data_IF_979780082919
#
_entry.id   IF_979780082919
#
_cell.length_a   1.000
_cell.length_b   1.000
_cell.length_c   1.000
_cell.angle_alpha   90.00
_cell.angle_beta   90.00
_cell.angle_gamma   90.00
#
_symmetry.space_group_name_H-M   'P 1'
#
loop_
_entity.id
_entity.type
_entity.pdbx_description
1 polymer ?
#
# COMPACT_ATOMS: atom_id res chain seq x y z
N UNK A 1 0.64 -5.04 32.60
CA UNK A 1 0.17 -5.50 32.62
C UNK A 1 -1.28 -5.34 31.13
N UNK A 2 -1.36 -6.11 30.80
CA UNK A 2 -2.32 -6.12 29.38
C UNK A 2 -3.52 -5.76 30.20
N UNK A 3 -3.97 -4.41 29.21
CA UNK A 3 -5.48 -4.05 29.26
C UNK A 3 -6.55 -4.27 28.64
N UNK A 4 -6.98 -4.92 28.79
CA UNK A 4 -8.32 -4.98 28.16
C UNK A 4 -9.59 -3.43 28.51
N UNK A 5 -10.77 -3.32 27.51
CA UNK A 5 -11.30 -2.41 27.62
C UNK A 5 -12.45 -3.17 26.49
N UNK A 6 -13.73 -3.34 27.51
CA UNK A 6 -14.63 -3.30 27.05
C UNK A 6 -15.95 -2.30 26.65
N UNK A 7 -16.23 -2.68 25.22
CA UNK A 7 -16.82 -1.38 24.61
C UNK A 7 -18.47 -2.49 23.93
N UNK A 8 -19.40 -1.67 25.23
CA UNK A 8 -20.82 -2.68 25.16
C UNK A 8 -21.25 -1.19 24.34
N UNK A 9 -21.40 -0.20 24.09
CA UNK A 9 -22.40 0.88 23.21
C UNK A 9 -21.34 1.48 22.05
N UNK A 10 -22.20 1.73 20.76
CA UNK A 10 -22.08 1.86 19.84
C UNK A 10 -22.13 3.75 19.82
N UNK A 11 -22.11 4.21 20.89
CA UNK A 11 -22.34 5.72 20.94
C UNK A 11 -20.53 6.12 21.74
N UNK A 12 -20.21 5.35 22.21
CA UNK A 12 -18.99 5.53 23.06
C UNK A 12 -17.95 6.21 22.22
N UNK A 13 -17.18 7.15 22.53
CA UNK A 13 -16.16 7.94 21.96
C UNK A 13 -14.95 7.38 21.08
N UNK A 14 -15.06 6.36 22.02
CA UNK A 14 -13.69 4.91 21.47
C UNK A 14 -14.19 3.81 20.77
N UNK A 15 -15.56 3.95 20.26
CA UNK A 15 -16.24 3.25 19.01
C UNK A 15 -16.21 4.22 18.06
N UNK A 16 -16.65 5.58 17.95
CA UNK A 16 -16.79 6.53 17.22
C UNK A 16 -15.54 6.55 16.33
N UNK A 17 -14.06 6.58 16.89
CA UNK A 17 -12.97 6.98 16.96
C UNK A 17 -12.75 5.90 15.89
N UNK A 18 -12.92 4.43 15.98
CA UNK A 18 -12.37 3.18 15.74
C UNK A 18 -13.07 3.61 14.33
N UNK A 19 -14.29 3.82 13.92
CA UNK A 19 -15.17 3.60 13.24
C UNK A 19 -14.28 5.17 11.89
N UNK A 20 -13.99 5.84 12.41
CA UNK A 20 -12.98 6.85 11.64
C UNK A 20 -11.94 6.54 11.22
N UNK A 21 -10.88 5.44 11.90
CA UNK A 21 -9.86 4.81 11.49
C UNK A 21 -10.37 3.57 10.21
N UNK A 22 -11.35 2.76 10.38
CA UNK A 22 -11.83 2.24 9.19
C UNK A 22 -11.75 2.86 8.40
N UNK A 23 -12.96 4.21 8.20
CA UNK A 23 -12.37 5.04 7.06
C UNK A 23 -11.56 5.54 6.60
N UNK A 24 -10.51 5.39 7.24
CA UNK A 24 -9.11 5.75 6.48
C UNK A 24 -9.24 7.34 6.81
N UNK A 25 -9.75 8.17 7.71
CA UNK A 25 -9.27 9.52 8.22
C UNK A 25 -8.00 9.47 7.88
N UNK A 26 -8.12 10.90 7.76
CA UNK A 26 -5.96 11.56 7.06
C UNK A 26 -5.49 11.59 8.36
N UNK A 27 -6.40 12.31 9.56
CA UNK A 27 -6.07 13.46 10.40
C UNK A 27 -5.00 12.41 11.48
N UNK A 28 -5.55 11.35 12.03
CA UNK A 28 -5.44 10.43 13.08
C UNK A 28 -3.81 9.53 13.46
N UNK A 29 -3.75 9.64 12.09
CA UNK A 29 -2.00 9.43 11.87
C UNK A 29 -2.52 7.29 12.09
N UNK A 30 -3.85 6.95 12.10
CA UNK A 30 -3.98 5.04 12.09
C UNK A 30 -4.82 4.72 11.29
N UNK A 31 -4.74 3.35 11.12
CA UNK A 31 -5.37 2.71 10.24
C UNK A 31 -5.93 1.13 11.13
N UNK A 32 -6.80 0.51 10.30
CA UNK A 32 -7.36 -0.83 10.68
C UNK A 32 -6.67 -1.57 9.86
N UNK A 33 -6.37 -2.54 10.06
CA UNK A 33 -5.74 -4.09 9.49
C UNK A 33 -6.39 -4.91 9.94
N UNK A 34 -7.19 -6.15 9.46
CA UNK A 34 -8.20 -7.05 9.78
C UNK A 34 -7.40 -8.33 9.55
N UNK A 35 -7.24 -9.75 10.52
CA UNK A 35 -6.81 -10.65 10.07
C UNK A 35 -5.68 -11.22 10.75
N UNK A 36 -5.53 -12.63 10.86
CA UNK A 36 -3.92 -13.07 11.25
C UNK A 36 -2.75 -12.72 11.00
N UNK A 37 -2.71 -12.50 9.21
CA UNK A 37 -1.66 -12.69 8.66
C UNK A 37 -1.27 -10.72 8.93
N UNK A 38 -2.12 -10.11 9.34
CA UNK A 38 -1.94 -8.46 9.19
C UNK A 38 -1.55 -7.95 10.92
N UNK A 39 -2.13 -9.29 12.22
CA UNK A 39 -1.63 -9.07 12.81
C UNK A 39 -0.13 -9.33 13.65
N UNK A 40 0.17 -10.72 12.64
CA UNK A 40 1.64 -11.04 12.66
C UNK A 40 3.09 -9.80 11.94
N UNK A 41 2.12 -9.51 10.93
CA UNK A 41 2.91 -8.58 10.58
C UNK A 41 3.46 -6.90 10.90
N UNK A 42 2.09 -6.99 11.36
CA UNK A 42 1.82 -5.52 12.39
C UNK A 42 2.57 -5.49 13.76
N UNK A 43 2.89 -6.71 14.54
CA UNK A 43 3.80 -6.86 15.40
C UNK A 43 4.80 -6.77 14.87
N UNK A 44 5.70 -7.72 14.01
CA UNK A 44 7.01 -7.38 13.51
C UNK A 44 7.17 -6.28 13.29
N UNK A 45 6.49 -5.33 12.66
CA UNK A 45 6.64 -4.08 12.43
C UNK A 45 6.86 -2.64 13.22
N UNK A 46 6.26 -3.53 14.23
CA UNK A 46 6.30 -2.30 15.62
C UNK A 46 5.69 -1.38 15.21
N UNK A 47 4.64 -1.62 14.45
CA UNK A 47 2.93 -0.59 14.02
C UNK A 47 1.70 -0.99 14.46
N UNK A 48 1.69 -1.81 14.97
CA UNK A 48 0.74 -2.34 16.47
C UNK A 48 0.60 -1.41 17.73
N UNK A 49 -0.48 -0.65 17.40
CA UNK A 49 -0.54 0.45 18.49
C UNK A 49 -1.76 -0.33 19.42
N UNK A 50 -2.85 -1.41 18.93
CA UNK A 50 -3.74 -2.09 19.78
C UNK A 50 -4.34 -2.88 18.99
N UNK A 51 -4.96 -4.26 19.89
CA UNK A 51 -5.87 -4.92 19.27
C UNK A 51 -7.49 -4.79 19.46
N UNK A 52 -8.53 -5.67 18.63
CA UNK A 52 -9.71 -5.31 18.57
C UNK A 52 -9.67 -6.52 18.35
N UNK A 53 -10.29 -7.62 19.48
CA UNK A 53 -11.06 -8.73 19.61
C UNK A 53 -12.70 -8.50 19.63
N UNK A 54 -13.60 -9.72 19.15
CA UNK A 54 -14.78 -10.28 19.45
C UNK A 54 -14.99 -10.90 20.13
N UNK A 55 -16.19 -11.20 20.62
CA UNK A 55 -16.74 -11.64 21.83
C UNK A 55 -16.05 -13.23 22.54
N UNK A 56 -15.82 -13.74 21.11
CA UNK A 56 -14.84 -15.18 21.48
C UNK A 56 -13.63 -15.01 20.40
N UNK A 57 -12.76 -15.09 21.88
CA UNK A 57 -11.58 -14.46 20.82
C UNK A 57 -9.88 -15.40 21.28
N UNK A 58 -9.07 -15.68 20.54
CA UNK A 58 -8.20 -16.15 21.01
C UNK A 58 -6.89 -15.51 21.82
N UNK A 59 -6.43 -15.59 23.29
CA UNK A 59 -5.52 -15.04 24.23
C UNK A 59 -4.17 -14.69 23.01
N UNK A 60 -3.93 -15.19 22.14
CA UNK A 60 -2.99 -14.82 21.14
C UNK A 60 -3.15 -13.11 20.49
N UNK A 61 -4.35 -12.86 20.74
CA UNK A 61 -4.73 -11.81 20.13
C UNK A 61 -4.47 -10.57 21.05
N UNK A 62 -4.52 -10.86 22.61
CA UNK A 62 -4.37 -9.80 23.70
C UNK A 62 -2.92 -9.29 23.87
N UNK A 63 -3.13 -7.95 23.85
CA UNK A 63 -1.34 -7.28 23.51
C UNK A 63 -2.01 -5.97 24.81
N UNK A 64 -0.73 -5.35 24.86
CA UNK A 64 -0.64 -4.08 26.18
C UNK A 64 -2.13 -3.68 26.17
N UNK A 65 -2.82 -3.02 24.87
CA UNK A 65 -4.12 -2.87 24.80
C UNK A 65 -4.90 -3.60 23.51
N UNK A 66 -5.66 -3.78 24.31
CA UNK A 66 -7.04 -4.69 23.59
C UNK A 66 -8.31 -4.12 24.10
N UNK A 67 -8.95 -3.80 22.89
CA UNK A 67 -9.98 -3.33 22.53
C UNK A 67 -11.16 -4.67 22.57
N UNK A 68 -12.24 -4.93 23.54
CA UNK A 68 -13.33 -6.23 23.26
C UNK A 68 -14.76 -5.89 22.88
N UNK A 69 -15.34 -5.92 21.97
CA UNK A 69 -16.51 -5.06 21.22
C UNK A 69 -16.89 -7.21 21.46
N UNK A 70 -18.85 -6.52 21.17
CA UNK A 70 -19.57 -7.61 21.10
C UNK A 70 -19.69 -7.93 19.49
N UNK A 71 -19.95 -9.05 18.93
CA UNK A 71 -20.24 -9.13 17.53
C UNK A 71 -20.82 -7.92 16.70
N UNK A 72 -22.08 -7.46 17.21
CA UNK A 72 -22.66 -6.65 16.56
C UNK A 72 -21.98 -5.21 16.34
N UNK A 73 -21.56 -4.78 17.40
CA UNK A 73 -20.20 -3.48 16.88
C UNK A 73 -18.84 -4.24 16.04
N UNK A 74 -18.10 -5.45 16.55
CA UNK A 74 -17.09 -6.09 15.63
C UNK A 74 -17.50 -6.09 14.36
N UNK A 75 -18.99 -6.50 14.00
CA UNK A 75 -18.86 -6.42 12.09
C UNK A 75 -18.94 -5.12 12.24
N UNK A 76 -19.79 -3.98 12.28
CA UNK A 76 -19.59 -2.66 12.33
C UNK A 76 -18.19 -1.71 11.66
N UNK A 77 -17.02 -2.52 12.41
CA UNK A 77 -15.60 -2.57 12.16
C UNK A 77 -15.08 -3.18 10.69
N UNK A 78 -15.64 -4.39 10.61
CA UNK A 78 -14.71 -5.71 9.51
C UNK A 78 -15.53 -4.93 8.14
N UNK A 79 -14.44 -5.36 7.39
CA UNK A 79 -14.81 -5.21 5.97
C UNK A 79 -15.04 -6.61 4.90
N UNK A 80 -14.78 -7.82 5.77
CA UNK A 80 -15.14 -8.81 5.57
C UNK A 80 -16.69 -9.40 5.91
N UNK A 81 -16.85 -10.40 4.65
CA UNK A 81 -19.10 -11.09 5.70
C UNK A 81 -18.03 -11.95 6.81
N UNK A 82 -17.37 -12.80 6.35
CA UNK A 82 -17.26 -13.92 7.50
C UNK A 82 -16.19 -12.62 8.27
N UNK A 83 -16.30 -12.63 10.05
CA UNK A 83 -15.78 -12.02 10.54
C UNK A 83 -13.92 -12.34 11.27
N UNK A 84 -13.08 -11.49 10.85
CA UNK A 84 -11.77 -11.75 11.22
C UNK A 84 -11.58 -12.08 12.82
N UNK A 85 -10.83 -13.04 13.24
CA UNK A 85 -10.31 -13.33 14.61
C UNK A 85 -9.78 -12.07 15.89
N UNK A 86 -9.45 -11.01 14.83
CA UNK A 86 -8.38 -9.87 15.07
C UNK A 86 -8.99 -8.63 14.15
N UNK A 87 -8.90 -7.63 14.65
CA UNK A 87 -8.78 -6.15 13.89
C UNK A 87 -7.39 -5.18 14.27
N UNK A 88 -6.63 -4.72 13.81
CA UNK A 88 -5.53 -4.29 14.61
C UNK A 88 -5.28 -3.21 14.20
N UNK A 89 -5.41 -2.26 15.34
CA UNK A 89 -4.99 -0.83 15.26
C UNK A 89 -3.50 -0.11 14.99
N UNK A 90 -2.97 0.37 13.63
CA UNK A 90 -1.89 0.21 13.28
C UNK A 90 -1.61 1.97 13.18
N UNK A 91 -0.36 2.74 13.49
CA UNK A 91 0.13 3.30 13.26
C UNK A 91 0.68 3.61 11.73
N UNK A 92 0.08 4.71 10.60
CA UNK A 92 0.15 5.33 9.37
C UNK A 92 2.06 5.43 9.44
N UNK A 93 2.92 4.79 8.54
CA UNK A 93 4.04 5.37 8.37
C UNK A 93 4.14 5.38 6.90
N UNK A 94 4.07 7.14 7.06
CA UNK A 94 4.95 7.75 5.55
C UNK A 94 6.31 7.62 5.77
N UNK A 95 6.85 7.53 4.59
CA UNK A 95 8.11 7.85 4.29
C UNK A 95 8.44 9.30 4.03
N UNK A 96 9.78 9.72 3.70
CA UNK A 96 9.93 11.32 3.69
C UNK A 96 10.97 10.80 1.81
N UNK A 97 11.23 11.83 1.19
CA UNK A 97 11.96 11.71 0.07
C UNK A 97 13.19 10.96 0.10
N UNK A 98 13.78 11.37 1.53
CA UNK A 98 15.27 10.57 2.02
C UNK A 98 14.65 9.31 1.94
N UNK A 99 13.94 8.58 2.01
CA UNK A 99 13.85 7.07 2.43
C UNK A 99 13.59 6.94 1.07
N UNK A 100 14.12 7.16 0.02
CA UNK A 100 13.73 6.84 -1.59
C UNK A 100 14.93 6.29 -1.84
N UNK A 101 14.82 4.48 -1.90
CA UNK A 101 15.83 3.73 -2.34
C UNK A 101 16.32 3.42 -3.71
N UNK A 102 17.57 2.53 -3.67
CA UNK A 102 18.22 2.24 -5.25
C UNK A 102 17.38 2.38 -6.23
N UNK A 103 16.47 0.98 -5.98
CA UNK A 103 15.57 0.48 -6.78
C UNK A 103 14.04 1.08 -6.58
N UNK A 104 13.50 1.81 -7.00
CA UNK A 104 12.17 2.13 -6.82
C UNK A 104 10.86 2.37 -7.55
N UNK A 105 9.58 2.47 -7.56
CA UNK A 105 8.63 2.56 -7.99
C UNK A 105 7.85 4.07 -7.98
N UNK A 106 7.42 4.16 -8.77
CA UNK A 106 6.25 5.92 -9.09
C UNK A 106 5.61 5.65 -10.10
N UNK A 107 3.84 5.79 -9.00
CA UNK A 107 2.93 5.26 -9.26
C UNK A 107 2.11 7.02 -9.63
N UNK A 108 1.79 7.40 -10.98
CA UNK A 108 1.10 8.15 -11.60
C UNK A 108 -0.46 8.24 -11.29
N UNK A 109 -0.91 8.35 -10.49
CA UNK A 109 -2.41 8.41 -10.75
C UNK A 109 -3.37 7.35 -10.43
N UNK A 110 -2.57 6.14 -9.36
CA UNK A 110 -3.65 5.31 -9.88
C UNK A 110 -4.25 5.59 -8.46
N UNK A 111 -5.70 4.27 -9.44
CA UNK A 111 -6.79 4.64 -8.40
C UNK A 111 -7.50 3.70 -8.04
N UNK A 112 -7.37 2.55 -8.70
CA UNK A 112 -7.93 1.50 -8.01
C UNK A 112 -6.90 0.75 -7.05
N UNK A 113 -7.86 0.41 -5.50
CA UNK A 113 -7.04 -0.18 -4.42
C UNK A 113 -5.85 -1.40 -4.77
N UNK A 114 -7.15 -1.98 -5.15
CA UNK A 114 -6.40 -3.60 -5.41
C UNK A 114 -5.32 -3.23 -6.61
N UNK A 115 -5.03 -2.92 -7.61
CA UNK A 115 -3.68 -2.43 -8.03
C UNK A 115 -2.61 -1.95 -7.09
N UNK A 116 -3.01 -0.94 -6.87
CA UNK A 116 -2.00 -0.34 -5.56
C UNK A 116 -1.69 -1.61 -4.39
N UNK A 117 -2.96 -2.49 -4.02
CA UNK A 117 -2.17 -2.90 -2.99
C UNK A 117 -1.11 -4.46 -3.58
N UNK A 118 -1.51 -3.93 -4.86
CA UNK A 118 -0.94 -5.65 -5.71
C UNK A 118 0.33 -5.27 -6.45
N UNK A 119 0.47 -4.06 -6.48
CA UNK A 119 1.92 -3.57 -6.47
C UNK A 119 2.91 -3.41 -5.40
N UNK A 120 2.40 -3.01 -4.07
CA UNK A 120 2.96 -2.57 -3.14
C UNK A 120 3.68 -4.11 -1.96
N UNK A 121 2.71 -4.96 -2.61
CA UNK A 121 3.28 -6.86 -2.22
C UNK A 121 3.86 -7.10 -3.58
N UNK A 122 3.75 -7.28 -4.56
CA UNK A 122 4.72 -7.05 -5.90
C UNK A 122 6.26 -6.65 -5.88
N UNK A 123 6.25 -5.16 -5.21
CA UNK A 123 7.22 -4.77 -4.93
C UNK A 123 7.93 -4.88 -3.78
N UNK A 124 7.84 -5.46 -2.64
CA UNK A 124 8.48 -6.09 -1.83
C UNK A 124 8.57 -7.30 -1.99
N UNK A 125 8.01 -7.65 -2.90
CA UNK A 125 8.33 -10.00 -3.03
C UNK A 125 9.58 -9.91 -4.21
N UNK A 126 10.12 -8.64 -5.23
CA UNK A 126 11.31 -8.63 -5.47
C UNK A 126 12.01 -7.49 -5.19
N UNK A 127 12.29 -7.10 -4.05
CA UNK A 127 12.88 -6.40 -3.09
C UNK A 127 13.10 -5.09 -3.91
N UNK A 128 12.00 -4.13 -4.19
CA UNK A 128 12.38 -2.80 -4.93
C UNK A 128 12.30 -1.97 -3.23
N UNK A 129 13.09 -1.22 -2.95
CA UNK A 129 13.32 -0.21 -1.93
C UNK A 129 12.39 0.56 -1.43
N UNK A 130 11.86 1.13 -2.45
CA UNK A 130 10.56 2.06 -1.91
C UNK A 130 9.39 2.39 -3.04
N UNK A 131 8.63 3.19 -3.16
CA UNK A 131 7.14 3.14 -3.86
C UNK A 131 6.79 4.50 -3.41
N UNK A 132 6.88 5.67 -4.26
CA UNK A 132 6.53 6.65 -4.33
C UNK A 132 5.36 6.76 -4.92
N UNK A 133 4.56 7.66 -4.58
CA UNK A 133 3.03 8.05 -5.19
C UNK A 133 3.05 9.28 -5.67
N UNK A 134 2.22 8.94 -6.94
CA UNK A 134 1.77 11.24 -7.26
C UNK A 134 0.64 11.10 -5.82
N UNK A 135 0.12 12.65 -6.16
CA UNK A 135 -0.64 13.13 -4.69
C UNK A 135 -2.06 12.93 -4.71
N UNK A 136 -2.17 12.60 -6.35
CA UNK A 136 -3.83 12.10 -6.38
C UNK A 136 -3.91 10.46 -6.57
N UNK A 137 -2.82 9.45 -6.27
CA UNK A 137 -2.92 8.50 -6.07
C UNK A 137 -3.88 7.99 -4.76
N UNK A 138 -4.83 6.56 -5.00
CA UNK A 138 -5.35 6.37 -3.66
C UNK A 138 -4.54 6.15 -2.55
N UNK A 139 -5.17 6.49 -1.37
CA UNK A 139 -4.61 6.07 0.04
C UNK A 139 -4.27 4.84 -0.05
N UNK A 140 -3.14 4.83 0.11
CA UNK A 140 -2.58 3.48 0.99
C UNK A 140 -2.88 2.63 1.80
N UNK A 141 -3.26 4.01 2.73
CA UNK A 141 -4.25 3.32 3.96
C UNK A 141 -5.77 2.91 3.58
N UNK A 142 -6.44 3.10 2.35
CA UNK A 142 -7.32 2.51 1.89
C UNK A 142 -7.56 1.07 2.40
N UNK A 143 -9.14 0.43 3.21
CA UNK A 143 -9.16 -0.75 3.92
C UNK A 143 -8.70 -2.24 2.61
N UNK A 144 -9.08 -1.27 1.14
CA UNK A 144 -9.18 -2.48 0.35
C UNK A 144 -7.46 -2.53 -0.31
N UNK A 145 -6.51 -1.83 -0.28
CA UNK A 145 -4.94 -1.80 -0.35
C UNK A 145 -4.78 -2.25 0.50
N UNK A 146 -4.72 -2.06 2.16
CA UNK A 146 -4.49 -2.52 2.81
C UNK A 146 -4.91 -4.20 2.64
N UNK A 147 -5.76 -5.05 2.53
CA UNK A 147 -6.18 -6.35 1.80
C UNK A 147 -5.24 -6.68 0.99
N UNK A 148 -5.42 -6.35 0.16
CA UNK A 148 -4.58 -6.66 -1.18
C UNK A 148 -3.30 -6.11 -0.81
N UNK A 149 -2.67 -5.82 -0.23
CA UNK A 149 -0.81 -5.86 0.20
C UNK A 149 -1.02 -6.87 0.84
N UNK A 150 -1.39 -7.85 1.07
CA UNK A 150 -1.24 -8.68 2.03
C UNK A 150 -0.04 -8.84 3.48
N UNK A 151 -0.23 -7.96 3.85
CA UNK A 151 0.93 -7.36 5.07
C UNK A 151 2.71 -6.39 4.67
N UNK A 152 2.38 -6.08 3.54
CA UNK A 152 3.73 -5.39 2.59
C UNK A 152 3.58 -4.16 3.13
N UNK A 153 2.29 -3.23 3.02
CA UNK A 153 2.23 -2.13 3.58
C UNK A 153 2.93 -1.91 4.83
N UNK A 154 3.27 -3.13 5.61
CA UNK A 154 4.04 -2.70 7.06
C UNK A 154 5.30 -2.55 6.75
N UNK A 155 6.62 -3.12 5.64
CA UNK A 155 7.56 -3.17 5.23
C UNK A 155 7.96 -1.87 3.99
N UNK A 156 7.06 -1.91 3.06
CA UNK A 156 7.27 -0.92 2.37
C UNK A 156 7.48 0.87 2.50
N UNK A 157 8.32 0.96 2.20
CA UNK A 157 8.59 2.42 2.57
C UNK A 157 7.71 3.39 1.59
N UNK A 158 6.80 3.92 1.89
CA UNK A 158 5.67 4.84 0.67
C UNK A 158 5.72 6.48 1.09
N UNK A 159 6.15 6.69 0.08
CA UNK A 159 6.74 8.13 -0.20
C UNK A 159 5.29 9.04 -0.86
N UNK A 160 5.27 10.06 -0.69
CA UNK A 160 4.34 11.10 -1.78
C UNK A 160 5.22 12.45 -1.92
N UNK A 161 5.39 11.97 -3.82
CA UNK A 161 6.15 13.23 -3.82
C UNK A 161 5.80 13.24 -5.68
N UNK A 162 5.75 14.53 -6.20
CA UNK A 162 6.13 14.62 -7.72
C UNK A 162 7.31 14.42 -8.18
N UNK A 163 7.27 13.46 -9.45
CA UNK A 163 8.04 12.68 -10.39
C UNK A 163 9.07 14.06 -10.63
N UNK A 164 9.25 15.25 -10.64
CA UNK A 164 9.96 15.82 -11.07
C UNK A 164 10.87 16.02 -9.90
N UNK A 165 10.80 16.14 -8.78
CA UNK A 165 11.39 16.25 -7.66
C UNK A 165 12.44 15.10 -7.46
N UNK A 166 11.92 14.17 -7.80
CA UNK A 166 12.22 12.40 -7.95
C UNK A 166 13.83 12.50 -9.14
N UNK A 167 13.68 13.81 -10.10
CA UNK A 167 14.37 13.61 -11.30
C UNK A 167 15.87 14.52 -10.71
N UNK A 168 15.38 15.58 -10.12
CA UNK A 168 16.22 16.66 -9.18
C UNK A 168 17.33 15.79 -8.90
N UNK A 169 16.93 14.38 -7.87
CA UNK A 169 17.80 13.24 -7.40
C UNK A 169 18.88 12.62 -8.22
N UNK A 170 18.79 13.12 -9.03
CA UNK A 170 19.76 12.03 -10.57
C UNK A 170 19.12 10.84 -10.06
N UNK A 171 17.91 10.24 -10.39
CA UNK A 171 17.34 9.06 -10.48
C UNK A 171 17.39 8.74 -12.63
N UNK A 172 17.75 7.51 -12.91
CA UNK A 172 17.57 7.03 -13.90
C UNK A 172 15.96 6.64 -13.84
N UNK A 173 14.83 7.27 -14.87
CA UNK A 173 13.61 7.32 -14.80
C UNK A 173 13.34 6.42 -15.91
N UNK A 174 12.20 5.44 -15.80
CA UNK A 174 11.80 4.53 -16.83
C UNK A 174 9.95 4.83 -16.59
N UNK A 175 10.04 5.08 -17.70
CA UNK A 175 8.41 5.39 -17.94
C UNK A 175 7.87 4.81 -19.14
N UNK A 176 7.00 4.20 -18.55
CA UNK A 176 5.44 2.70 -19.31
C UNK A 176 5.34 3.36 -20.49
N UNK A 177 5.00 3.44 -21.39
CA UNK A 177 4.49 4.23 -22.55
C UNK A 177 4.72 3.35 -24.18
N UNK A 178 2.84 3.43 -24.30
CA UNK A 178 2.93 2.42 -25.98
C UNK A 178 4.04 2.93 -26.74
N UNK A 179 4.58 4.00 -26.82
CA UNK A 179 5.78 4.20 -27.75
C UNK A 179 7.00 4.39 -27.37
N UNK A 180 6.99 3.54 -26.56
CA UNK A 180 8.80 3.54 -25.49
C UNK A 180 9.23 2.34 -26.41
N UNK A 181 10.41 2.18 -26.05
CA UNK A 181 11.71 1.05 -26.37
C UNK A 181 10.92 -0.09 -25.70
N UNK A 182 11.40 -1.16 -26.56
CA UNK A 182 10.62 -2.61 -26.33
C UNK A 182 11.96 -2.85 -25.11
N UNK A 183 11.04 -3.63 -23.70
CA UNK A 183 11.75 -3.75 -22.48
C UNK A 183 12.99 -4.78 -22.83
N UNK A 184 12.89 -5.56 -23.46
CA UNK A 184 13.66 -6.76 -24.10
C UNK A 184 15.27 -6.39 -24.39
N UNK A 185 15.11 -5.20 -25.13
CA UNK A 185 16.18 -4.24 -25.73
C UNK A 185 17.15 -3.42 -24.05
N UNK A 186 16.52 -3.96 -22.96
CA UNK A 186 16.84 -3.13 -21.56
C UNK A 186 17.89 -4.28 -21.33
N UNK A 187 18.92 -4.29 -21.04
CA UNK A 187 19.81 -5.58 -20.64
C UNK A 187 19.72 -5.67 -18.77
N UNK A 188 19.65 -4.19 -17.66
CA UNK A 188 19.16 -4.52 -16.92
C UNK A 188 19.41 -2.83 -16.35
N UNK A 189 18.67 -2.56 -15.72
CA UNK A 189 18.73 -1.09 -14.77
C UNK A 189 20.06 -0.80 -14.25
N UNK A 190 20.06 0.48 -14.83
CA UNK A 190 21.41 1.19 -13.33
C UNK A 190 21.14 1.27 -12.21
N UNK A 191 22.15 1.30 -11.31
CA UNK A 191 21.67 1.65 -10.07
C UNK A 191 20.89 3.00 -10.11
N UNK A 192 20.47 3.24 -8.84
CA UNK A 192 19.51 4.42 -8.29
C UNK A 192 18.42 4.72 -9.56
N UNK A 193 17.67 3.67 -9.84
CA UNK A 193 16.32 3.64 -11.20
C UNK A 193 15.29 3.50 -10.38
N UNK A 194 14.48 4.40 -11.12
CA UNK A 194 12.65 4.23 -10.94
C UNK A 194 11.98 3.61 -12.06
N UNK A 195 11.09 2.92 -12.00
CA UNK A 195 10.02 2.43 -13.06
C UNK A 195 8.58 3.31 -13.05
N UNK A 196 8.17 3.79 -13.89
CA UNK A 196 7.03 5.09 -13.40
C UNK A 196 5.88 3.93 -14.57
N UNK A 197 4.76 3.82 -13.50
CA UNK A 197 3.38 3.04 -13.84
C UNK A 197 2.39 4.52 -14.13
N UNK A 198 0.97 4.28 -15.03
CA UNK A 198 0.27 5.73 -15.30
C UNK A 198 -0.49 4.93 -14.81
N UNK A 199 -1.64 5.55 -14.64
CA UNK A 199 -3.38 5.95 -14.49
C UNK A 199 -3.99 4.62 -15.54
N UNK A 200 -4.64 3.97 -15.32
CA UNK A 200 -5.65 2.85 -15.42
C UNK A 200 -5.67 3.23 -17.41
N UNK A 201 -6.46 4.10 -16.91
CA UNK A 201 -7.42 4.89 -18.08
C UNK A 201 -6.34 5.77 -18.72
N UNK A 202 -5.79 6.92 -18.19
CA UNK A 202 -4.55 7.77 -19.03
C UNK A 202 -3.52 7.44 -19.60
N UNK A 203 -2.60 6.27 -18.53
CA UNK A 203 -1.26 6.46 -18.76
C UNK A 203 -0.64 6.94 -17.39
N UNK A 204 0.64 7.49 -18.13
CA UNK A 204 1.67 8.64 -17.32
C UNK A 204 0.66 9.85 -17.68
N UNK A 205 0.82 11.12 -16.78
CA UNK A 205 0.45 12.10 -17.11
C UNK A 205 1.34 12.83 -18.09
N UNK A 206 1.09 13.25 -19.26
CA UNK A 206 1.72 14.29 -20.10
C UNK A 206 2.83 14.76 -19.59
N UNK A 207 2.70 15.89 -18.76
CA UNK A 207 4.06 16.62 -17.73
C UNK A 207 5.27 15.75 -17.42
N UNK A 208 4.88 14.35 -16.81
CA UNK A 208 6.03 13.24 -16.61
C UNK A 208 6.52 12.54 -18.18
N UNK A 209 6.03 12.91 -19.03
CA UNK A 209 6.40 11.90 -20.37
C UNK A 209 7.79 12.37 -20.45
N UNK A 210 8.39 13.37 -20.69
CA UNK A 210 9.54 13.83 -21.00
C UNK A 210 10.85 14.18 -19.81
N UNK A 211 10.27 13.65 -18.79
CA UNK A 211 10.97 12.96 -17.09
C UNK A 211 12.50 12.34 -17.31
N UNK A 212 11.78 11.17 -18.62
CA UNK A 212 12.73 9.45 -18.60
C UNK A 212 12.85 9.41 -19.58
N UNK A 213 13.12 7.86 -20.14
CA UNK A 213 13.45 7.19 -21.05
C UNK A 213 12.17 6.51 -21.39
N UNK A 214 11.52 6.07 -22.31
CA UNK A 214 10.34 5.69 -22.22
C UNK A 214 10.63 4.31 -22.88
N UNK A 215 9.60 3.08 -21.61
CA UNK A 215 10.07 2.03 -21.93
C UNK A 215 8.20 1.21 -22.15
N UNK A 216 8.08 0.01 -23.06
CA UNK A 216 6.85 -0.60 -23.15
C UNK A 216 7.42 -2.14 -23.00
N UNK A 217 6.20 -2.84 -22.97
CA UNK A 217 6.22 -4.46 -22.82
C UNK A 217 5.69 -4.44 -24.33
N UNK A 218 5.86 -5.04 -25.00
CA UNK A 218 5.06 -5.80 -26.27
C UNK A 218 4.17 -6.80 -26.22
N UNK A 219 3.24 -6.35 -26.94
CA UNK A 219 2.32 -6.93 -27.00
C UNK A 219 1.37 -7.17 -28.01
N UNK A 220 0.74 -8.67 -28.25
CA UNK A 220 0.05 -8.64 -29.67
C UNK A 220 -1.42 -8.93 -29.25
N UNK A 221 -2.15 -8.31 -30.18
CA UNK A 221 -3.61 -8.26 -30.21
C UNK A 221 -5.10 -7.35 -28.85
N UNK A 222 -4.13 -6.78 -27.88
CA UNK A 222 -4.43 -5.65 -27.35
C UNK A 222 -3.63 -4.71 -26.80
N UNK A 223 -4.43 -3.80 -27.08
CA UNK A 223 -3.99 -2.05 -26.86
C UNK A 223 -3.15 -2.13 -25.28
N UNK A 224 -3.08 -2.35 -23.95
CA UNK A 224 -2.89 -2.33 -23.20
C UNK A 224 -3.20 -3.80 -22.04
N UNK A 225 -2.25 -3.60 -20.87
CA UNK A 225 -2.76 -4.53 -19.60
C UNK A 225 -2.45 -3.54 -18.72
N UNK A 226 -3.69 -4.77 -17.18
CA UNK A 226 -3.73 -4.18 -15.93
C UNK A 226 -2.43 -3.48 -15.71
N UNK A 227 -2.30 -2.32 -15.33
CA UNK A 227 -1.30 -1.90 -14.75
C UNK A 227 -0.66 -2.28 -13.61
N UNK A 228 -1.44 -3.41 -12.89
CA UNK A 228 -0.59 -3.95 -11.55
C UNK A 228 0.34 -5.60 -12.34
N UNK A 229 -0.44 -5.98 -13.64
CA UNK A 229 0.25 -6.67 -14.54
C UNK A 229 1.36 -6.34 -14.76
N UNK A 230 1.18 -5.31 -15.42
CA UNK A 230 2.65 -4.40 -16.14
C UNK A 230 3.89 -4.03 -15.14
N UNK A 231 3.08 -3.48 -14.19
CA UNK A 231 4.19 -2.90 -13.19
C UNK A 231 5.00 -4.59 -12.88
N UNK A 232 4.19 -5.95 -12.60
CA UNK A 232 4.54 -7.03 -12.22
C UNK A 232 5.78 -7.65 -12.85
N UNK A 233 5.11 -7.57 -14.19
CA UNK A 233 6.20 -8.00 -15.60
C UNK A 233 7.52 -7.18 -15.21
N UNK A 234 7.86 -5.90 -15.22
CA UNK A 234 8.98 -5.38 -15.03
C UNK A 234 9.35 -5.39 -14.10
N UNK A 235 8.87 -5.45 -12.78
CA UNK A 235 9.64 -5.36 -11.69
C UNK A 235 10.33 -7.27 -11.74
N UNK A 236 10.10 -8.53 -12.01
CA UNK A 236 10.04 -9.12 -11.94
C UNK A 236 11.25 -9.37 -13.25
N UNK A 237 11.52 -8.55 -14.24
CA UNK A 237 12.14 -8.70 -15.63
C UNK A 237 13.65 -7.60 -15.19
N UNK A 238 13.79 -6.77 -14.24
CA UNK A 238 14.67 -6.06 -13.77
C UNK A 238 14.99 -5.66 -11.96
N UNK A 239 14.47 -6.92 -11.72
CA UNK A 239 14.39 -7.25 -10.37
C UNK A 239 16.44 -7.34 -9.85
#
# INVERSE_FOLDING_TARGET
MDKIIDISNSKSKIFQNLLKYKAGDKEEGIFLAEGEDMFDEAYKSSSLLATIVPNIYDKRYVTKKTFHLKDELYRQLSSYKSLPKVICMCKKKMSDISSLGEKAIYLDGIQDPGNLGTIIRTALAFSYSSICLSYDCVSPYNSKVIQSSKGAIFHMPIIKEKLINIKKLNYNIFITSLDGEDEKNILSLPSKSILVFGNEGHGVKKENLSLGRKIKIEMSGIDSLNVAISASILMYRFK
#
